data_IF_289992461866
#
_entry.id   IF_289992461866
#
_cell.length_a   1.000
_cell.length_b   1.000
_cell.length_c   1.000
_cell.angle_alpha   90.00
_cell.angle_beta   90.00
_cell.angle_gamma   90.00
#
_symmetry.space_group_name_H-M   'P 1'
#
loop_
_entity.id
_entity.type
_entity.pdbx_description
1 polymer ?
#
# COMPACT_ATOMS: atom_id res chain seq x y z
N UNK A 1 -22.19 14.55 -4.83
CA UNK A 1 -23.28 13.89 -5.98
C UNK A 1 -22.61 12.42 -6.26
N UNK A 2 -23.27 11.75 -6.17
CA UNK A 2 -23.16 9.84 -6.40
C UNK A 2 -21.66 9.54 -8.08
N UNK A 3 -22.27 10.20 -8.51
CA UNK A 3 -21.58 9.92 -10.18
C UNK A 3 -20.44 10.87 -9.97
N UNK A 4 -20.08 11.74 -9.06
CA UNK A 4 -18.71 12.07 -9.31
C UNK A 4 -17.54 11.11 -8.15
N UNK A 5 -18.43 10.51 -6.95
CA UNK A 5 -18.05 9.30 -6.05
C UNK A 5 -17.97 8.37 -6.71
N UNK A 6 -18.58 7.93 -7.45
CA UNK A 6 -18.45 6.29 -8.49
C UNK A 6 -17.19 6.93 -9.64
N UNK A 7 -17.14 8.18 -9.67
CA UNK A 7 -16.18 8.47 -10.99
C UNK A 7 -14.44 8.16 -9.86
N UNK A 8 -14.31 8.56 -8.67
CA UNK A 8 -13.17 8.90 -8.37
C UNK A 8 -13.06 7.16 -7.34
N UNK A 9 -14.09 6.46 -7.62
CA UNK A 9 -13.71 5.37 -6.90
C UNK A 9 -13.49 4.23 -8.10
N UNK A 10 -13.94 4.55 -9.34
CA UNK A 10 -13.34 3.96 -10.70
C UNK A 10 -11.60 4.01 -11.13
N UNK A 11 -11.51 5.65 -10.86
CA UNK A 11 -9.81 5.87 -10.97
C UNK A 11 -9.60 5.67 -10.26
N UNK A 12 -9.84 5.26 -9.05
CA UNK A 12 -9.30 4.39 -7.88
C UNK A 12 -8.29 2.96 -7.96
N UNK A 13 -9.23 2.52 -8.44
CA UNK A 13 -9.55 1.16 -9.04
C UNK A 13 -8.62 0.96 -10.29
N UNK A 14 -8.99 1.68 -11.66
CA UNK A 14 -8.22 2.10 -12.51
C UNK A 14 -6.57 2.15 -12.17
N UNK A 15 -6.25 3.04 -11.51
CA UNK A 15 -5.02 2.82 -10.65
C UNK A 15 -4.12 2.00 -10.44
N UNK A 16 -5.11 1.25 -9.44
CA UNK A 16 -4.47 -0.38 -9.14
C UNK A 16 -4.56 -1.05 -9.99
N UNK A 17 -5.29 -1.40 -11.14
CA UNK A 17 -5.26 -2.52 -12.48
C UNK A 17 -4.21 -2.02 -13.61
N UNK A 18 -3.61 -0.73 -13.56
CA UNK A 18 -2.54 -0.27 -14.26
C UNK A 18 -1.08 -1.02 -14.49
N UNK A 19 -1.01 -1.49 -15.21
CA UNK A 19 0.64 -2.66 -15.05
C UNK A 19 1.83 -2.09 -15.16
N UNK A 20 2.01 -0.99 -16.11
CA UNK A 20 2.96 -0.08 -16.06
C UNK A 20 2.91 0.25 -17.65
N UNK A 21 4.49 0.34 -18.02
CA UNK A 21 4.67 0.20 -19.51
C UNK A 21 3.99 -0.75 -20.64
N UNK A 22 3.46 -0.08 -21.36
CA UNK A 22 2.91 -0.92 -22.67
C UNK A 22 1.25 -1.20 -22.20
N UNK A 23 0.68 -0.86 -20.78
CA UNK A 23 -0.64 -1.06 -20.81
C UNK A 23 -1.28 0.34 -21.23
N UNK A 24 -3.29 0.07 -20.90
CA UNK A 24 -3.49 1.59 -21.55
C UNK A 24 -4.40 1.84 -20.30
N UNK A 25 -4.67 3.04 -19.70
CA UNK A 25 -5.72 3.25 -19.17
C UNK A 25 -7.09 2.82 -19.14
N UNK A 26 -7.30 2.61 -20.72
CA UNK A 26 -8.52 2.19 -20.82
C UNK A 26 -9.02 0.70 -20.81
N UNK A 27 -7.63 0.12 -20.75
CA UNK A 27 -7.80 -1.65 -20.44
C UNK A 27 -7.54 -1.73 -19.09
N UNK A 28 -6.88 -0.74 -18.09
CA UNK A 28 -7.00 -0.88 -17.12
C UNK A 28 -8.50 -0.41 -16.64
N UNK A 29 -8.76 0.25 -16.99
CA UNK A 29 -10.73 0.55 -16.74
C UNK A 29 -11.40 -0.82 -16.80
N UNK A 30 -11.04 -1.48 -17.38
CA UNK A 30 -11.95 -2.42 -18.19
C UNK A 30 -11.53 -3.45 -17.32
N UNK A 31 -10.42 -3.58 -17.22
CA UNK A 31 -9.82 -4.56 -15.34
C UNK A 31 -10.72 -4.51 -14.44
N UNK A 32 -10.45 -3.11 -14.27
CA UNK A 32 -11.59 -2.78 -12.86
C UNK A 32 -12.49 -2.85 -12.93
N UNK A 33 -13.59 -2.57 -13.77
CA UNK A 33 -15.05 -2.44 -14.26
C UNK A 33 -15.26 -3.72 -14.00
N UNK A 34 -14.64 -5.02 -14.71
CA UNK A 34 -14.78 -6.53 -14.71
C UNK A 34 -14.79 -7.09 -12.86
N UNK A 35 -13.98 -6.33 -12.31
CA UNK A 35 -13.66 -6.79 -10.70
C UNK A 35 -14.26 -6.18 -10.25
N UNK A 36 -15.10 -5.25 -10.45
CA UNK A 36 -16.11 -4.21 -9.56
C UNK A 36 -17.79 -5.09 -9.80
N UNK A 37 -17.37 -6.15 -10.93
CA UNK A 37 -18.81 -6.46 -11.06
C UNK A 37 -19.69 -5.50 -12.21
N UNK A 38 -19.18 -5.12 -12.73
CA UNK A 38 -19.80 -3.74 -13.71
C UNK A 38 -19.26 -3.89 -14.96
N UNK A 39 -20.44 -3.64 -16.08
CA UNK A 39 -20.06 -3.77 -17.56
C UNK A 39 -18.43 -2.85 -18.24
N UNK A 40 -17.84 -3.12 -19.02
CA UNK A 40 -16.80 -2.19 -19.97
C UNK A 40 -17.81 -0.91 -20.08
N UNK A 41 -18.57 -1.36 -20.45
CA UNK A 41 -19.55 0.08 -21.63
C UNK A 41 -20.08 0.47 -19.87
N UNK A 42 -20.74 0.00 -18.79
CA UNK A 42 -21.07 1.16 -17.78
C UNK A 42 -19.96 2.29 -17.51
N UNK A 43 -18.70 1.53 -17.11
CA UNK A 43 -17.43 1.67 -16.26
C UNK A 43 -17.13 3.49 -17.22
N UNK A 44 -16.99 2.78 -18.82
CA UNK A 44 -16.71 4.21 -19.79
C UNK A 44 -17.86 5.09 -19.72
N UNK A 45 -19.31 4.77 -19.33
CA UNK A 45 -20.25 5.91 -19.08
C UNK A 45 -19.62 7.09 -18.23
N UNK A 46 -19.45 6.13 -17.11
CA UNK A 46 -19.29 6.92 -15.80
C UNK A 46 -17.70 7.93 -16.11
N UNK A 47 -16.84 7.27 -16.57
CA UNK A 47 -15.52 7.70 -17.04
C UNK A 47 -15.86 8.88 -17.74
N UNK A 48 -16.15 9.11 -18.66
CA UNK A 48 -16.37 10.22 -19.70
C UNK A 48 -17.49 11.34 -19.22
N UNK A 49 -18.35 10.38 -18.71
CA UNK A 49 -19.63 11.49 -18.44
C UNK A 49 -20.40 11.75 -16.58
N UNK A 50 -19.40 11.81 -15.91
CA UNK A 50 -19.98 11.45 -14.82
C UNK A 50 -20.00 13.22 -14.35
N UNK A 51 -19.76 14.29 -15.17
CA UNK A 51 -19.95 15.63 -15.06
C UNK A 51 -21.47 15.72 -15.06
N UNK A 52 -21.82 15.43 -15.92
CA UNK A 52 -23.29 15.40 -17.20
C UNK A 52 -24.17 14.54 -16.45
N UNK A 53 -23.98 13.87 -15.38
CA UNK A 53 -24.65 12.36 -14.96
C UNK A 53 -25.57 12.88 -13.88
N UNK A 54 -26.81 13.23 -14.11
CA UNK A 54 -28.08 13.90 -13.15
C UNK A 54 -28.04 12.48 -11.91
N UNK A 55 -27.91 11.45 -12.58
CA UNK A 55 -28.45 10.53 -11.36
C UNK A 55 -27.29 9.20 -12.12
N UNK A 56 -27.05 8.54 -10.47
CA UNK A 56 -26.17 7.44 -11.10
C UNK A 56 -26.75 6.21 -10.67
N UNK A 57 -26.44 5.21 -11.46
CA UNK A 57 -27.53 3.73 -11.35
C UNK A 57 -26.89 3.24 -10.44
N UNK A 58 -27.92 2.62 -9.04
CA UNK A 58 -27.64 2.30 -8.05
C UNK A 58 -27.07 1.02 -7.80
N UNK A 59 -26.79 0.05 -8.77
CA UNK A 59 -26.03 -1.15 -8.34
C UNK A 59 -24.94 -0.82 -9.39
N UNK A 60 -25.10 0.30 -10.58
CA UNK A 60 -23.04 0.29 -10.75
C UNK A 60 -22.49 0.81 -9.52
N UNK A 61 -23.02 2.03 -8.82
CA UNK A 61 -22.39 2.18 -7.68
C UNK A 61 -22.02 1.77 -6.72
N UNK A 62 -22.94 0.50 -6.16
CA UNK A 62 -22.70 -0.42 -4.99
C UNK A 62 -21.77 -1.18 -5.50
N UNK A 63 -21.87 -1.77 -6.69
CA UNK A 63 -20.52 -2.55 -7.40
C UNK A 63 -18.95 -1.83 -7.30
N UNK A 64 -19.13 -0.48 -7.38
CA UNK A 64 -17.58 0.15 -7.65
C UNK A 64 -17.09 0.99 -6.07
N UNK A 65 -18.30 0.80 -5.34
CA UNK A 65 -18.64 1.23 -3.38
C UNK A 65 -17.50 -0.25 -3.32
N UNK A 66 -18.42 -1.46 -3.26
CA UNK A 66 -17.74 -2.75 -2.93
C UNK A 66 -16.11 -2.68 -3.37
N UNK A 67 -15.87 -2.94 -4.52
CA UNK A 67 -14.38 -2.81 -5.09
C UNK A 67 -13.61 -1.78 -4.45
N UNK A 68 -14.27 -0.62 -4.15
CA UNK A 68 -13.26 0.64 -3.72
C UNK A 68 -13.20 0.34 -1.59
N UNK A 69 -14.06 -0.22 -1.10
CA UNK A 69 -13.53 -0.94 -0.09
C UNK A 69 -13.08 -1.28 0.29
N UNK A 70 -13.06 -2.72 -1.05
CA UNK A 70 -11.97 -3.98 -0.89
C UNK A 70 -10.74 -3.68 -1.16
N UNK A 71 -10.53 -2.48 -1.77
CA UNK A 71 -9.23 -1.39 -1.45
C UNK A 71 -8.54 -1.26 -0.64
N UNK A 72 -9.39 -0.50 0.07
CA UNK A 72 -9.03 0.20 1.22
C UNK A 72 -8.53 -0.53 2.44
N UNK A 73 -9.39 -1.74 2.40
CA UNK A 73 -9.15 -3.09 3.41
C UNK A 73 -7.95 -3.76 3.02
N UNK A 74 -7.54 -3.45 1.94
CA UNK A 74 -6.08 -4.25 1.50
C UNK A 74 -4.63 -3.83 1.89
N UNK A 75 -5.14 -2.22 1.65
CA UNK A 75 -4.16 -1.01 1.60
C UNK A 75 -4.43 -1.05 3.36
N UNK A 76 -4.78 -1.12 4.11
CA UNK A 76 -5.17 -0.76 5.16
C UNK A 76 -4.27 -2.30 6.09
N UNK A 77 -4.82 -3.65 5.53
CA UNK A 77 -3.80 -4.93 6.01
C UNK A 77 -2.28 -4.82 5.30
N UNK A 78 -1.91 -4.18 4.52
CA UNK A 78 -0.69 -3.76 4.33
C UNK A 78 0.17 -2.70 4.58
N UNK A 79 -0.58 -1.68 5.47
CA UNK A 79 0.24 -1.04 6.38
C UNK A 79 0.58 -1.39 7.98
N UNK A 80 -0.75 -2.34 8.48
CA UNK A 80 -0.75 -3.21 9.10
C UNK A 80 0.78 -3.89 9.60
N UNK A 81 0.83 -5.06 8.33
CA UNK A 81 2.07 -6.04 8.24
C UNK A 81 3.19 -5.01 7.99
N UNK A 82 3.15 -4.06 7.24
CA UNK A 82 4.62 -2.83 7.00
C UNK A 82 5.04 -2.57 8.54
N UNK A 83 4.03 -2.29 9.39
CA UNK A 83 4.45 -1.75 11.25
C UNK A 83 5.10 -2.71 11.89
N UNK A 84 4.18 -3.96 11.82
CA UNK A 84 4.57 -5.41 12.46
C UNK A 84 6.08 -5.68 12.24
N UNK A 85 6.48 -5.59 10.90
CA UNK A 85 7.68 -5.92 9.93
C UNK A 85 8.81 -4.87 11.03
N UNK A 86 8.36 -3.50 10.71
CA UNK A 86 9.30 -2.69 11.13
C UNK A 86 9.64 -2.87 12.74
N UNK A 87 8.56 -2.69 13.41
CA UNK A 87 8.31 -3.10 15.06
C UNK A 87 9.39 -4.50 15.06
N UNK A 88 9.43 -5.41 14.65
CA UNK A 88 10.13 -6.80 14.80
C UNK A 88 11.63 -6.52 14.32
N UNK A 89 12.04 -5.47 13.34
CA UNK A 89 13.56 -5.04 12.89
C UNK A 89 13.99 -4.16 14.00
N UNK A 90 12.81 -3.00 14.58
CA UNK A 90 13.70 -2.67 15.84
C UNK A 90 13.48 -3.20 16.84
N UNK A 91 13.43 -3.50 17.42
CA UNK A 91 13.38 -5.05 18.53
C UNK A 91 14.44 -6.11 18.28
N UNK A 92 14.63 -6.60 16.99
CA UNK A 92 15.60 -7.20 16.67
C UNK A 92 17.28 -6.62 16.79
N UNK A 93 17.36 -5.17 16.41
CA UNK A 93 18.35 -4.46 15.89
C UNK A 93 18.53 -3.97 18.10
N UNK A 94 17.61 -3.83 18.72
CA UNK A 94 17.81 -3.56 20.14
C UNK A 94 18.16 -4.23 20.76
N UNK A 95 17.68 -5.84 20.68
CA UNK A 95 18.64 -6.89 21.30
C UNK A 95 19.89 -7.11 20.94
N UNK A 96 20.12 -7.02 19.68
CA UNK A 96 21.80 -7.35 18.93
C UNK A 96 22.29 -6.16 19.64
N UNK A 97 21.77 -4.91 19.83
CA UNK A 97 22.56 -3.69 20.57
C UNK A 97 23.08 -3.78 21.54
N UNK A 98 22.07 -4.53 22.86
CA UNK A 98 22.21 -5.59 23.71
C UNK A 98 23.19 -6.18 24.25
N UNK A 99 23.12 -7.36 22.95
CA UNK A 99 24.21 -8.19 23.15
C UNK A 99 25.53 -7.95 23.12
N UNK A 100 25.87 -7.17 22.22
CA UNK A 100 27.15 -6.49 21.51
C UNK A 100 27.72 -5.92 22.67
N UNK A 101 26.31 -5.00 23.74
CA UNK A 101 27.30 -3.60 25.06
C UNK A 101 27.44 -5.25 26.06
N UNK A 102 26.55 -6.08 25.98
CA UNK A 102 27.65 -6.94 26.85
C UNK A 102 28.38 -7.50 26.57
N UNK A 103 28.93 -7.88 25.97
CA UNK A 103 29.87 -8.47 25.17
C UNK A 103 31.60 -7.87 25.21
N UNK A 104 31.20 -6.26 24.44
CA UNK A 104 32.43 -5.46 24.83
C UNK A 104 32.32 -4.83 26.38
N UNK A 105 32.00 -5.40 27.14
CA UNK A 105 32.18 -5.05 28.16
C UNK A 105 33.44 -5.77 29.26
N UNK A 106 34.07 -6.83 27.89
CA UNK A 106 35.08 -7.20 28.92
C UNK A 106 36.30 -6.47 28.33
N UNK A 107 36.87 -5.90 29.27
CA UNK A 107 38.24 -4.91 29.32
C UNK A 107 39.37 -6.03 28.52
N UNK A 108 39.85 -5.52 27.25
CA UNK A 108 41.25 -6.19 26.38
C UNK A 108 42.24 -5.51 27.72
N UNK A 109 42.70 -6.52 28.32
CA UNK A 109 43.86 -6.27 29.42
C UNK A 109 44.85 -5.32 28.72
N UNK A 110 44.94 -3.86 29.19
CA UNK A 110 46.35 -3.22 28.62
C UNK A 110 47.31 -3.44 28.96
N UNK A 111 48.32 -4.43 28.54
CA UNK A 111 49.53 -4.48 28.59
C UNK A 111 50.48 -3.59 27.90
N UNK A 112 50.25 -2.24 28.92
CA UNK A 112 51.24 -1.34 28.61
C UNK A 112 52.16 -0.52 30.38
N UNK A 113 52.52 -1.48 30.86
CA UNK A 113 52.79 -0.73 31.91
C UNK A 113 53.74 -1.87 32.48
N UNK A 114 55.29 -2.17 31.77
CA UNK A 114 56.18 -2.63 32.68
C UNK A 114 57.35 -2.36 31.47
N UNK A 115 57.98 -1.42 30.90
CA UNK A 115 59.17 -1.45 30.75
C UNK A 115 60.10 0.67 31.25
N UNK A 116 59.77 0.17 32.78
CA UNK A 116 60.92 1.29 33.39
C UNK A 116 62.13 0.51 34.04
N UNK A 117 63.42 1.36 33.38
CA UNK A 117 64.78 0.60 33.83
C UNK A 117 65.31 -0.86 33.43
N UNK A 118 65.84 -0.02 32.81
CA UNK A 118 67.82 -0.82 32.46
C UNK A 118 68.16 -0.14 31.79
#
# INVERSE_FOLDING_TARGET
MAAHEAFEMLNAATRKEYRGWGDTQTAARDRAARKAGITPAQAERVWKRWREMKSMNADVYRGLRNAYGHLCTMIENTADRIEREAQSIEETNAAMARNQAALGGYDAPTQSAEREKA
#
